data_IF_908136833430
#
_entry.id   IF_908136833430
#
_cell.length_a   1.000
_cell.length_b   1.000
_cell.length_c   1.000
_cell.angle_alpha   90.00
_cell.angle_beta   90.00
_cell.angle_gamma   90.00
#
_symmetry.space_group_name_H-M   'P 1'
#
loop_
_entity.id
_entity.type
_entity.pdbx_description
1 polymer ?
#
# COMPACT_ATOMS: atom_id res chain seq x y z
N UNK A 1 32.81 -58.44 -39.14
CA UNK A 1 31.52 -57.72 -39.86
C UNK A 1 32.01 -56.19 -40.52
N UNK A 2 32.41 -55.94 -41.42
CA UNK A 2 33.06 -54.32 -41.81
C UNK A 2 32.30 -53.55 -41.88
N UNK A 3 32.19 -51.94 -40.72
CA UNK A 3 31.07 -51.30 -40.29
C UNK A 3 31.34 -50.42 -42.18
N UNK A 4 30.17 -50.48 -42.74
CA UNK A 4 30.27 -49.44 -44.29
C UNK A 4 29.85 -48.10 -43.86
N UNK A 5 31.06 -47.05 -43.55
CA UNK A 5 30.53 -45.62 -43.72
C UNK A 5 29.60 -45.40 -44.92
N UNK A 6 28.56 -44.96 -44.08
CA UNK A 6 27.41 -44.13 -44.68
C UNK A 6 27.66 -42.51 -45.12
N UNK A 7 26.55 -41.73 -46.27
CA UNK A 7 26.64 -40.72 -45.98
C UNK A 7 25.44 -40.38 -46.56
N UNK A 8 24.57 -38.94 -46.00
CA UNK A 8 23.24 -38.42 -45.66
C UNK A 8 23.36 -37.93 -47.12
N UNK A 9 22.11 -38.02 -48.18
CA UNK A 9 21.84 -37.06 -49.30
C UNK A 9 21.12 -35.83 -48.58
N UNK A 10 21.81 -34.85 -49.09
CA UNK A 10 21.55 -33.35 -48.56
C UNK A 10 20.18 -33.18 -49.37
N UNK A 11 19.44 -33.60 -50.29
CA UNK A 11 18.12 -33.62 -51.15
C UNK A 11 16.99 -34.16 -50.38
N UNK A 12 17.42 -35.42 -49.96
CA UNK A 12 16.09 -36.20 -49.38
C UNK A 12 16.41 -36.91 -47.91
N UNK A 13 17.39 -36.55 -47.75
CA UNK A 13 18.42 -37.32 -46.65
C UNK A 13 18.14 -38.84 -46.34
N UNK A 14 18.20 -39.36 -47.75
CA UNK A 14 18.40 -40.55 -47.53
C UNK A 14 19.51 -40.97 -47.13
N UNK A 15 19.76 -42.08 -46.41
CA UNK A 15 21.24 -42.98 -45.99
C UNK A 15 21.85 -43.49 -47.43
N UNK A 16 22.96 -43.25 -47.57
CA UNK A 16 23.84 -44.02 -49.08
C UNK A 16 25.12 -44.40 -48.54
N UNK A 17 25.37 -45.65 -49.01
CA UNK A 17 27.05 -46.10 -48.82
C UNK A 17 27.57 -44.89 -48.92
N UNK A 18 28.83 -44.66 -48.72
CA UNK A 18 29.90 -43.48 -48.99
C UNK A 18 30.59 -43.81 -50.27
N UNK A 19 30.39 -45.05 -51.00
CA UNK A 19 30.82 -45.03 -52.47
C UNK A 19 30.03 -45.10 -53.74
N UNK A 20 28.26 -44.71 -53.19
CA UNK A 20 27.67 -44.60 -54.31
C UNK A 20 27.86 -42.97 -54.89
N UNK A 21 28.35 -42.38 -55.77
CA UNK A 21 28.14 -41.74 -56.99
C UNK A 21 26.42 -40.88 -57.05
N UNK A 22 26.16 -41.42 -56.48
CA UNK A 22 24.25 -41.24 -56.87
C UNK A 22 23.24 -41.36 -55.90
N UNK A 23 22.54 -40.71 -55.28
CA UNK A 23 21.44 -41.44 -54.24
C UNK A 23 20.44 -42.27 -54.70
N UNK A 24 20.45 -43.35 -53.71
CA UNK A 24 19.99 -44.57 -54.17
C UNK A 24 18.48 -44.03 -54.28
N UNK A 25 17.30 -43.34 -53.29
CA UNK A 25 16.63 -42.88 -53.45
C UNK A 25 15.69 -41.88 -54.33
N UNK A 26 16.86 -40.44 -54.57
CA UNK A 26 16.20 -39.80 -55.43
C UNK A 26 16.87 -39.26 -56.93
N UNK A 27 18.08 -40.00 -57.35
CA UNK A 27 18.98 -40.11 -58.00
C UNK A 27 19.94 -38.97 -57.78
N UNK A 28 19.84 -37.92 -57.03
CA UNK A 28 20.56 -37.19 -56.90
C UNK A 28 22.21 -37.31 -56.92
N UNK A 29 23.30 -36.50 -57.66
CA UNK A 29 24.78 -36.83 -57.41
C UNK A 29 24.69 -36.65 -55.94
N UNK A 30 25.83 -37.57 -55.14
CA UNK A 30 26.88 -37.77 -53.97
C UNK A 30 28.09 -36.80 -54.58
N UNK A 31 28.36 -35.91 -54.53
CA UNK A 31 29.91 -35.33 -54.58
C UNK A 31 30.72 -35.65 -53.35
N UNK A 32 31.81 -36.19 -53.39
CA UNK A 32 32.39 -36.91 -52.33
C UNK A 32 33.22 -35.19 -51.65
N UNK A 33 32.75 -34.65 -51.04
CA UNK A 33 33.52 -33.70 -50.45
C UNK A 33 34.96 -33.95 -49.89
N UNK A 34 35.58 -34.58 -50.15
CA UNK A 34 37.46 -34.69 -49.97
C UNK A 34 37.99 -33.74 -50.66
N UNK A 35 37.74 -32.70 -50.42
CA UNK A 35 38.58 -31.25 -50.38
C UNK A 35 38.55 -30.52 -49.22
N UNK A 36 40.49 -30.64 -48.82
CA UNK A 36 41.26 -29.90 -47.60
C UNK A 36 40.13 -28.59 -46.90
N UNK A 37 39.80 -29.26 -46.00
CA UNK A 37 39.60 -27.73 -45.13
C UNK A 37 40.81 -26.84 -44.70
N UNK A 38 40.89 -26.33 -45.32
CA UNK A 38 41.90 -25.01 -45.05
C UNK A 38 42.04 -24.64 -43.85
N UNK A 39 43.06 -24.55 -43.00
CA UNK A 39 42.45 -24.07 -41.78
C UNK A 39 42.49 -22.40 -41.80
N UNK A 40 40.83 -22.38 -41.40
CA UNK A 40 40.83 -21.14 -40.83
C UNK A 40 41.56 -19.69 -39.87
N UNK A 41 42.07 -19.17 -40.84
CA UNK A 41 43.55 -18.43 -40.03
C UNK A 41 41.96 -17.23 -39.47
N UNK A 42 41.85 -17.40 -38.11
CA UNK A 42 41.11 -16.77 -37.23
C UNK A 42 41.11 -14.92 -37.68
N UNK A 43 40.20 -14.85 -38.72
CA UNK A 43 40.32 -13.15 -38.95
C UNK A 43 39.91 -12.58 -37.79
N UNK A 44 40.78 -11.49 -36.74
CA UNK A 44 40.03 -10.82 -35.61
C UNK A 44 38.79 -9.65 -36.20
N UNK A 45 37.85 -10.10 -36.00
CA UNK A 45 36.53 -8.99 -36.74
C UNK A 45 36.87 -7.73 -35.81
N UNK A 46 36.52 -6.74 -37.05
CA UNK A 46 36.75 -5.78 -36.59
C UNK A 46 36.18 -5.08 -35.29
N UNK A 47 36.43 -4.73 -33.81
CA UNK A 47 35.64 -4.29 -32.69
C UNK A 47 34.06 -3.49 -33.49
N UNK A 48 33.01 -4.03 -33.41
CA UNK A 48 31.56 -3.79 -33.66
C UNK A 48 31.90 -2.41 -32.35
N UNK A 49 31.21 -1.19 -33.61
CA UNK A 49 31.57 0.40 -32.95
C UNK A 49 30.18 0.33 -32.11
N UNK A 50 30.19 0.28 -30.69
CA UNK A 50 29.19 0.47 -29.75
C UNK A 50 27.96 0.97 -30.67
N UNK A 51 26.61 0.95 -29.95
CA UNK A 51 25.54 1.23 -30.21
C UNK A 51 25.65 2.81 -30.09
N UNK A 52 25.80 3.84 -31.27
CA UNK A 52 25.46 5.26 -30.82
C UNK A 52 24.02 5.56 -29.57
N UNK A 53 23.81 6.09 -28.48
CA UNK A 53 22.50 6.20 -27.71
C UNK A 53 21.86 7.06 -28.53
N UNK A 54 20.41 6.75 -29.08
CA UNK A 54 19.59 7.39 -29.89
C UNK A 54 19.42 8.42 -29.10
N UNK A 55 18.87 9.92 -29.31
CA UNK A 55 17.82 10.62 -28.89
C UNK A 55 17.34 10.74 -27.99
N UNK A 56 15.92 9.73 -28.67
CA UNK A 56 15.14 8.69 -27.82
C UNK A 56 14.86 8.28 -27.08
N UNK A 57 16.59 7.34 -26.42
CA UNK A 57 16.28 7.09 -25.11
C UNK A 57 17.26 7.83 -24.03
N UNK A 58 17.07 9.17 -24.24
CA UNK A 58 17.35 10.46 -23.58
C UNK A 58 16.44 10.66 -23.18
N UNK A 59 14.77 11.11 -24.28
CA UNK A 59 14.27 11.17 -23.64
C UNK A 59 13.18 10.43 -22.85
N UNK A 60 13.17 9.13 -23.61
CA UNK A 60 12.80 8.08 -22.52
C UNK A 60 13.39 8.40 -20.82
N UNK A 61 14.45 8.50 -20.95
CA UNK A 61 15.09 8.62 -19.35
C UNK A 61 14.43 10.05 -19.03
N UNK A 62 14.46 10.73 -19.60
CA UNK A 62 14.17 11.94 -18.60
C UNK A 62 12.75 11.60 -17.97
N UNK A 63 11.26 11.25 -19.49
CA UNK A 63 10.49 10.99 -19.05
C UNK A 63 10.35 9.92 -17.70
N UNK A 64 11.32 8.82 -17.57
CA UNK A 64 10.90 7.84 -16.67
C UNK A 64 11.30 8.93 -15.33
N UNK A 65 12.68 9.90 -15.29
CA UNK A 65 12.57 11.25 -14.09
C UNK A 65 11.38 11.54 -13.88
N UNK A 66 10.84 12.17 -14.57
CA UNK A 66 9.50 13.00 -14.34
C UNK A 66 8.36 12.32 -13.74
N UNK A 67 8.28 10.92 -14.33
CA UNK A 67 7.33 10.28 -13.86
C UNK A 67 7.57 9.63 -12.53
N UNK A 68 8.92 9.68 -12.00
CA UNK A 68 9.18 9.05 -11.04
C UNK A 68 9.53 9.90 -9.94
N UNK A 69 9.21 11.35 -10.26
CA UNK A 69 9.37 13.07 -9.65
C UNK A 69 8.10 13.04 -9.16
N UNK A 70 7.00 12.92 -10.32
CA UNK A 70 5.55 12.92 -10.06
C UNK A 70 4.85 12.00 -8.87
N UNK A 71 5.37 10.81 -9.13
CA UNK A 71 4.87 9.70 -8.38
C UNK A 71 5.59 9.73 -6.44
N UNK A 72 6.47 10.60 -6.84
CA UNK A 72 6.92 10.76 -5.44
C UNK A 72 6.52 12.00 -5.13
N UNK A 73 6.18 13.19 -5.31
CA UNK A 73 5.12 14.36 -5.39
C UNK A 73 3.69 13.43 -4.30
N UNK A 74 3.37 13.45 -5.12
CA UNK A 74 1.59 12.39 -5.05
C UNK A 74 1.56 11.92 -3.76
N UNK A 75 2.85 10.74 -3.54
CA UNK A 75 2.45 9.83 -2.87
C UNK A 75 3.40 11.02 -1.36
N UNK A 76 3.93 11.57 -1.35
CA UNK A 76 4.19 12.85 -0.12
C UNK A 76 2.89 13.55 0.32
N UNK A 77 2.14 14.34 -0.96
CA UNK A 77 0.60 14.87 -1.17
C UNK A 77 -0.24 13.90 -0.25
N UNK A 78 -0.47 12.91 -0.77
CA UNK A 78 -1.23 11.67 -0.47
C UNK A 78 -0.89 11.54 1.47
N UNK A 79 0.07 11.42 1.59
CA UNK A 79 0.43 11.38 3.26
C UNK A 79 -0.25 12.53 4.16
N UNK A 80 0.59 13.44 3.84
CA UNK A 80 0.59 15.12 3.88
C UNK A 80 -1.41 15.31 4.40
N UNK A 81 -1.96 15.20 3.84
CA UNK A 81 -3.57 15.26 3.37
C UNK A 81 -4.41 14.94 4.22
N UNK A 82 -3.70 12.84 4.26
CA UNK A 82 -4.34 12.05 4.98
C UNK A 82 -3.52 12.22 7.15
N UNK A 83 -2.52 12.94 7.06
CA UNK A 83 -2.51 13.00 8.20
C UNK A 83 -2.92 13.96 8.69
N UNK A 84 -3.10 15.34 8.22
CA UNK A 84 -4.25 16.41 8.63
C UNK A 84 -5.81 16.10 8.72
N UNK A 85 -6.16 14.78 7.80
CA UNK A 85 -7.15 14.25 8.15
C UNK A 85 -7.97 13.69 9.41
N UNK A 86 -6.62 12.71 9.44
CA UNK A 86 -6.65 11.96 11.01
C UNK A 86 -6.35 12.89 12.36
N UNK A 87 -5.36 14.02 12.06
CA UNK A 87 -5.52 15.02 13.34
C UNK A 87 -7.12 15.89 13.48
N UNK A 88 -7.23 16.04 12.64
CA UNK A 88 -8.61 16.79 12.51
C UNK A 88 -9.94 15.95 13.13
N UNK A 89 -9.92 14.44 12.93
CA UNK A 89 -11.06 13.42 13.14
C UNK A 89 -10.73 13.25 14.54
N UNK A 90 -9.50 12.84 14.72
CA UNK A 90 -9.13 12.55 16.48
C UNK A 90 -9.04 14.20 17.49
N UNK A 91 -9.01 14.84 16.59
CA UNK A 91 -9.36 16.11 17.92
C UNK A 91 -10.63 16.11 17.99
N UNK A 92 -11.66 16.34 16.74
CA UNK A 92 -13.48 16.41 16.79
C UNK A 92 -13.85 15.32 17.56
N UNK A 93 -13.57 13.92 17.26
CA UNK A 93 -13.93 12.85 17.60
C UNK A 93 -13.78 12.57 19.67
N UNK A 94 -12.23 12.94 19.57
CA UNK A 94 -11.90 12.80 21.18
C UNK A 94 -11.90 14.33 22.18
N UNK A 95 -12.35 15.33 21.40
CA UNK A 95 -13.16 16.40 22.15
C UNK A 95 -14.64 15.80 22.81
N UNK A 96 -14.88 16.00 21.71
CA UNK A 96 -16.56 15.13 21.96
C UNK A 96 -16.56 14.13 23.10
N UNK A 97 -16.18 13.00 22.75
CA UNK A 97 -16.14 11.66 23.81
C UNK A 97 -15.42 12.22 25.29
N UNK A 98 -14.46 13.61 25.15
CA UNK A 98 -13.88 14.09 26.13
C UNK A 98 -15.38 14.91 27.08
N UNK A 99 -15.58 15.72 26.37
CA UNK A 99 -16.98 16.88 27.03
C UNK A 99 -17.98 15.58 27.58
N UNK A 100 -18.60 14.60 26.61
CA UNK A 100 -19.23 13.68 27.02
C UNK A 100 -19.06 12.63 28.58
N UNK A 101 -17.62 12.96 28.59
CA UNK A 101 -16.84 12.00 30.12
C UNK A 101 -17.76 12.96 30.93
N UNK A 102 -16.81 14.50 30.70
CA UNK A 102 -16.83 15.47 31.66
C UNK A 102 -17.93 15.64 32.45
N UNK A 103 -19.08 15.85 31.44
CA UNK A 103 -20.46 16.18 31.66
C UNK A 103 -21.26 15.25 32.70
N UNK A 104 -21.00 13.66 32.47
CA UNK A 104 -21.63 13.03 33.37
C UNK A 104 -20.61 12.29 34.32
N UNK A 105 -19.81 13.30 34.89
CA UNK A 105 -19.09 12.77 35.37
C UNK A 105 -17.87 11.79 35.95
N UNK A 106 -18.26 10.89 34.48
CA UNK A 106 -17.14 10.31 34.27
C UNK A 106 -15.73 10.44 33.00
N UNK A 107 -15.26 11.85 33.76
CA UNK A 107 -14.07 12.14 32.80
C UNK A 107 -13.06 11.29 32.59
N UNK A 108 -12.86 10.22 33.68
CA UNK A 108 -11.64 9.27 33.14
C UNK A 108 -11.78 8.35 31.97
N UNK A 109 -13.13 7.91 31.82
CA UNK A 109 -13.82 7.32 31.06
C UNK A 109 -13.64 8.41 29.48
N UNK A 110 -14.03 9.62 29.24
CA UNK A 110 -13.86 10.71 28.28
C UNK A 110 -12.21 10.43 27.93
N UNK A 111 -11.42 10.47 28.70
CA UNK A 111 -10.19 10.46 28.11
C UNK A 111 -9.64 9.05 27.89
N UNK A 112 -9.42 8.18 28.32
CA UNK A 112 -9.51 6.73 28.34
C UNK A 112 -10.17 6.27 26.76
N UNK A 113 -11.49 6.73 26.50
CA UNK A 113 -12.27 6.86 24.96
C UNK A 113 -11.77 7.32 24.04
N UNK A 114 -11.03 8.68 24.09
CA UNK A 114 -10.39 9.75 23.46
C UNK A 114 -9.27 8.68 23.12
N UNK A 115 -8.18 8.29 24.22
CA UNK A 115 -7.07 7.48 23.53
C UNK A 115 -7.58 6.58 22.56
N UNK A 116 -8.43 5.90 22.72
CA UNK A 116 -8.86 4.57 21.98
C UNK A 116 -9.17 4.70 20.73
N UNK A 117 -10.10 5.90 20.48
CA UNK A 117 -10.38 6.47 19.52
C UNK A 117 -8.78 6.69 18.70
N UNK A 118 -8.06 7.58 19.17
CA UNK A 118 -7.00 7.94 18.55
C UNK A 118 -5.75 7.13 17.81
N UNK A 119 -5.99 5.31 18.83
CA UNK A 119 -5.29 4.24 18.27
C UNK A 119 -6.22 3.80 17.35
N UNK A 120 -7.10 4.10 17.03
CA UNK A 120 -8.28 3.09 15.93
C UNK A 120 -8.01 3.84 14.90
N UNK A 121 -7.97 5.55 15.10
CA UNK A 121 -8.18 6.16 13.44
C UNK A 121 -6.20 5.55 13.17
N UNK A 122 -5.60 6.14 14.20
CA UNK A 122 -3.76 5.64 13.48
C UNK A 122 -3.76 4.46 12.92
N UNK A 123 -4.66 3.18 13.23
CA UNK A 123 -4.33 1.44 12.68
C UNK A 123 -5.19 1.52 11.77
N UNK A 124 -5.98 2.29 11.15
CA UNK A 124 -6.87 2.03 10.10
C UNK A 124 -6.74 2.84 8.78
N UNK A 125 -6.30 1.99 7.87
CA UNK A 125 -6.10 3.29 6.49
C UNK A 125 -7.08 3.39 5.85
N UNK A 126 -7.20 4.20 5.33
CA UNK A 126 -8.61 5.29 4.74
C UNK A 126 -8.32 5.94 3.15
N UNK A 127 -9.09 6.41 2.61
CA UNK A 127 -8.95 7.70 1.94
C UNK A 127 -9.16 9.26 2.57
N UNK A 128 -8.56 10.01 2.37
CA UNK A 128 -8.78 11.58 3.50
C UNK A 128 -10.38 11.60 3.82
N UNK A 129 -11.37 11.79 2.64
CA UNK A 129 -12.51 12.26 3.29
C UNK A 129 -13.05 10.54 4.03
N UNK A 130 -12.76 9.72 4.00
CA UNK A 130 -13.41 8.57 5.12
C UNK A 130 -12.65 8.95 6.31
N UNK A 131 -11.67 9.23 6.39
CA UNK A 131 -11.34 9.60 7.45
C UNK A 131 -12.02 10.56 8.33
N UNK A 132 -12.23 11.82 7.79
CA UNK A 132 -12.12 13.06 8.57
C UNK A 132 -14.48 12.85 8.72
N UNK A 133 -14.69 11.94 7.54
CA UNK A 133 -16.12 11.96 8.59
C UNK A 133 -16.62 10.80 8.95
N UNK A 134 -15.61 9.43 9.19
CA UNK A 134 -16.29 8.42 9.84
C UNK A 134 -15.69 8.25 11.33
N UNK A 135 -14.87 8.80 12.25
CA UNK A 135 -14.96 8.97 13.71
C UNK A 135 -15.17 9.92 13.86
N UNK A 136 -15.71 10.98 14.01
CA UNK A 136 -16.69 12.51 13.99
C UNK A 136 -18.30 11.71 13.75
N UNK A 137 -18.44 11.27 12.70
CA UNK A 137 -19.68 11.18 12.52
C UNK A 137 -20.49 9.61 13.54
N UNK A 138 -19.45 8.91 13.66
CA UNK A 138 -19.96 8.24 14.65
C UNK A 138 -20.16 8.28 16.33
N UNK A 139 -18.80 9.73 16.50
CA UNK A 139 -18.92 10.17 17.91
C UNK A 139 -20.53 10.66 17.94
N UNK A 140 -20.39 11.67 16.81
CA UNK A 140 -22.11 12.02 16.62
C UNK A 140 -22.95 11.82 16.70
N UNK A 141 -23.26 10.31 16.03
CA UNK A 141 -24.30 8.86 16.39
C UNK A 141 -24.27 8.57 17.79
N UNK A 142 -23.23 8.37 18.26
CA UNK A 142 -23.19 8.07 19.99
C UNK A 142 -23.37 8.65 20.45
N UNK A 143 -23.04 10.59 20.27
CA UNK A 143 -24.32 11.36 20.82
C UNK A 143 -25.56 11.40 21.32
N UNK A 144 -26.47 10.94 19.90
CA UNK A 144 -27.78 10.96 19.35
C UNK A 144 -28.30 9.42 20.49
N UNK A 145 -27.63 8.66 20.40
CA UNK A 145 -28.08 7.16 21.33
C UNK A 145 -27.66 7.45 22.45
N UNK A 146 -26.36 7.80 23.01
CA UNK A 146 -26.35 8.17 24.28
C UNK A 146 -27.37 9.04 25.06
N UNK A 147 -27.61 10.48 24.10
CA UNK A 147 -28.41 11.33 25.07
C UNK A 147 -30.13 10.54 25.53
N UNK A 148 -30.52 9.26 24.39
CA UNK A 148 -31.30 8.50 24.73
C UNK A 148 -31.25 7.68 25.85
N UNK A 149 -30.55 7.01 26.30
CA UNK A 149 -29.96 6.72 27.58
C UNK A 149 -29.93 7.63 28.96
N UNK A 150 -29.25 8.79 28.74
CA UNK A 150 -29.37 9.43 29.72
C UNK A 150 -30.70 10.13 30.07
N UNK A 151 -31.51 10.58 29.26
CA UNK A 151 -33.46 10.46 29.12
C UNK A 151 -33.46 9.53 30.53
N UNK A 152 -33.35 8.30 29.92
CA UNK A 152 -33.92 7.20 30.56
C UNK A 152 -33.59 7.15 31.70
N UNK A 153 -32.32 8.19 32.11
CA UNK A 153 -31.66 8.05 33.87
C UNK A 153 -30.30 6.81 33.91
N UNK A 154 -29.81 7.02 32.40
CA UNK A 154 -28.35 6.19 32.92
C UNK A 154 -27.43 7.07 32.29
N UNK A 155 -27.04 8.35 32.79
CA UNK A 155 -26.40 9.08 32.06
C UNK A 155 -25.10 8.52 32.08
N UNK A 156 -24.32 7.73 32.84
CA UNK A 156 -22.77 6.84 32.65
C UNK A 156 -22.72 6.15 31.53
N UNK A 157 -24.20 5.89 30.92
CA UNK A 157 -23.95 5.00 29.59
C UNK A 157 -23.32 6.05 28.37
N UNK A 158 -23.55 7.16 28.28
CA UNK A 158 -23.13 8.09 27.61
C UNK A 158 -22.01 8.08 27.01
N UNK A 159 -20.75 8.43 27.75
CA UNK A 159 -19.35 7.98 27.06
C UNK A 159 -18.91 6.98 26.66
N UNK A 160 -19.65 5.99 27.20
CA UNK A 160 -19.53 4.41 26.53
C UNK A 160 -20.01 4.20 24.84
N UNK A 161 -21.06 4.91 25.32
CA UNK A 161 -21.88 4.53 23.81
C UNK A 161 -21.22 5.36 22.52
N UNK A 162 -20.83 6.56 23.30
CA UNK A 162 -20.16 7.91 21.94
C UNK A 162 -19.00 7.03 21.87
N UNK A 163 -18.16 6.37 22.53
CA UNK A 163 -16.52 5.98 22.22
C UNK A 163 -17.11 4.70 21.66
N UNK A 164 -17.66 3.71 21.86
CA UNK A 164 -17.96 2.86 21.05
C UNK A 164 -18.41 2.87 19.59
N UNK A 165 -19.57 3.90 19.42
CA UNK A 165 -20.01 4.88 17.64
C UNK A 165 -18.41 5.30 17.08
N UNK A 166 -17.85 5.68 17.69
CA UNK A 166 -16.71 6.53 17.15
C UNK A 166 -15.88 5.79 16.84
N UNK A 167 -15.42 4.51 17.77
CA UNK A 167 -14.16 3.45 17.26
C UNK A 167 -14.88 2.97 16.18
N UNK A 168 -15.97 2.33 15.98
CA UNK A 168 -16.53 1.46 15.16
C UNK A 168 -16.39 2.58 14.19
N UNK A 169 -17.14 3.75 13.85
CA UNK A 169 -16.92 4.69 12.87
C UNK A 169 -15.53 5.08 12.46
N UNK A 170 -14.44 5.09 13.42
CA UNK A 170 -12.92 4.64 12.59
C UNK A 170 -12.41 3.77 12.34
N UNK A 171 -13.34 2.57 12.76
CA UNK A 171 -13.28 1.22 11.79
C UNK A 171 -13.64 1.09 10.24
N UNK A 172 -15.10 1.34 10.05
CA UNK A 172 -15.60 1.27 8.85
C UNK A 172 -14.86 2.05 7.69
N UNK A 173 -14.50 1.35 6.42
CA UNK A 173 -14.14 1.33 5.22
C UNK A 173 -12.50 1.48 5.56
N UNK A 174 -11.96 1.07 6.53
CA UNK A 174 -10.64 1.00 6.60
C UNK A 174 -9.65 -0.47 5.37
N UNK A 175 -9.09 -0.16 4.85
CA UNK A 175 -8.53 -1.41 3.90
C UNK A 175 -7.51 -2.64 4.62
N UNK A 176 -7.61 -3.33 4.47
CA UNK A 176 -6.55 -4.03 4.97
C UNK A 176 -5.27 -3.77 4.57
N UNK A 177 -4.39 -3.86 5.88
CA UNK A 177 -3.12 -2.95 5.41
C UNK A 177 -1.88 -4.99 4.88
N UNK A 178 -1.65 -4.27 4.23
CA UNK A 178 -0.28 -5.15 3.72
C UNK A 178 0.55 -5.81 5.43
N UNK A 179 1.67 -7.07 4.89
CA UNK A 179 2.27 -7.70 5.98
C UNK A 179 2.77 -6.43 7.07
N UNK A 180 3.30 -6.75 8.62
CA UNK A 180 3.48 -5.94 9.48
C UNK A 180 5.24 -5.46 9.30
N UNK A 181 6.25 -6.71 8.29
CA UNK A 181 7.07 -6.43 8.18
C UNK A 181 7.63 -5.39 7.09
N UNK A 182 6.68 -5.00 6.71
CA UNK A 182 7.54 -3.95 4.77
C UNK A 182 6.67 -2.87 5.86
N UNK A 183 6.37 -2.15 7.01
CA UNK A 183 6.53 -0.87 7.28
C UNK A 183 7.26 0.02 7.38
N UNK A 184 7.24 1.39 7.43
CA UNK A 184 8.47 2.07 7.44
C UNK A 184 7.91 3.06 9.20
N UNK A 185 9.05 2.93 9.65
CA UNK A 185 9.10 3.64 10.87
C UNK A 185 7.98 4.94 11.18
N UNK A 186 7.60 5.38 10.24
CA UNK A 186 6.57 6.55 10.41
C UNK A 186 5.20 5.86 10.60
N UNK A 187 5.02 4.41 10.16
CA UNK A 187 3.59 4.03 9.71
C UNK A 187 3.19 3.48 11.73
N UNK A 188 4.58 3.06 11.88
CA UNK A 188 4.51 2.12 13.75
C UNK A 188 4.29 3.18 14.72
N UNK A 189 4.86 4.41 14.16
CA UNK A 189 4.43 5.78 15.42
C UNK A 189 2.93 6.23 15.13
N UNK A 190 2.15 6.21 14.00
CA UNK A 190 1.01 6.85 13.79
C UNK A 190 0.18 6.37 14.67
N UNK A 191 0.09 5.14 15.44
CA UNK A 191 -1.37 4.95 16.68
C UNK A 191 -0.72 5.38 17.78
N UNK A 192 0.56 5.49 17.97
CA UNK A 192 1.06 6.13 19.25
C UNK A 192 0.71 7.70 19.39
N UNK A 193 0.88 8.61 18.09
CA UNK A 193 0.63 9.94 17.37
C UNK A 193 -0.79 9.86 17.76
N UNK A 194 -1.66 9.12 16.88
CA UNK A 194 -3.08 9.08 17.51
C UNK A 194 -3.40 8.92 18.86
N UNK A 195 -3.03 8.24 19.77
CA UNK A 195 -3.72 8.12 21.08
C UNK A 195 -2.91 9.32 21.80
N UNK A 196 -1.79 9.63 21.75
CA UNK A 196 -1.46 11.42 21.86
C UNK A 196 -2.45 12.21 21.68
N UNK A 197 -2.69 12.57 20.64
CA UNK A 197 -3.65 13.61 20.28
C UNK A 197 -5.19 13.02 20.66
N UNK A 198 -5.93 12.07 20.94
CA UNK A 198 -6.73 11.63 21.50
C UNK A 198 -6.80 11.90 22.59
N UNK A 199 -5.61 11.35 23.91
CA UNK A 199 -5.59 11.82 25.09
C UNK A 199 -5.34 13.86 25.37
N UNK A 200 -5.25 14.17 24.45
CA UNK A 200 -4.79 16.09 24.41
C UNK A 200 -6.09 16.61 24.37
N UNK A 201 -6.65 16.19 23.27
CA UNK A 201 -8.12 16.45 23.02
C UNK A 201 -9.45 16.24 23.74
N UNK A 202 -9.77 14.97 24.15
CA UNK A 202 -9.81 14.32 25.13
C UNK A 202 -9.83 14.88 26.53
N UNK A 203 -8.74 15.45 27.20
CA UNK A 203 -8.63 15.61 28.31
C UNK A 203 -8.84 17.39 28.01
N UNK A 204 -8.90 17.68 27.47
CA UNK A 204 -9.37 19.33 26.51
C UNK A 204 -11.02 19.24 27.12
N UNK A 205 -11.05 18.50 26.53
CA UNK A 205 -12.90 17.96 26.20
C UNK A 205 -13.67 17.93 27.58
N UNK A 206 -12.65 16.92 28.58
CA UNK A 206 -13.49 16.49 29.99
C UNK A 206 -12.88 17.96 30.82
N UNK A 207 -12.57 18.90 30.50
CA UNK A 207 -12.12 20.33 31.77
C UNK A 207 -13.46 20.84 30.79
N UNK A 208 -14.29 21.08 29.76
CA UNK A 208 -14.76 21.34 29.58
C UNK A 208 -16.31 21.34 29.95
N UNK A 209 -16.23 19.93 30.09
CA UNK A 209 -17.58 19.13 30.37
C UNK A 209 -17.58 18.93 31.74
N UNK A 210 -16.61 18.87 32.61
CA UNK A 210 -16.64 19.07 34.30
C UNK A 210 -17.11 20.72 34.31
N UNK A 211 -16.59 21.49 33.76
CA UNK A 211 -17.23 23.43 33.58
C UNK A 211 -18.50 23.21 33.64
N UNK A 212 -19.29 22.82 32.35
CA UNK A 212 -21.15 22.28 32.02
C UNK A 212 -21.46 21.75 33.55
N UNK A 213 -20.81 20.02 33.68
CA UNK A 213 -21.28 19.58 34.89
C UNK A 213 -21.61 20.52 35.91
N UNK A 214 -20.30 21.40 36.82
CA UNK A 214 -20.66 22.22 37.96
C UNK A 214 -21.91 23.50 37.61
N UNK A 215 -21.50 24.23 36.27
CA UNK A 215 -22.73 24.93 35.74
C UNK A 215 -24.46 24.08 35.97
N UNK A 216 -24.57 23.54 35.87
CA UNK A 216 -25.94 22.42 35.62
C UNK A 216 -25.99 21.97 37.01
N UNK A 217 -25.52 21.88 37.86
CA UNK A 217 -25.08 21.44 39.24
C UNK A 217 -25.77 22.45 40.23
N UNK A 218 -25.20 23.84 39.66
CA UNK A 218 -25.23 24.79 40.85
C UNK A 218 -26.89 24.99 40.60
N UNK A 219 -27.63 25.30 39.37
CA UNK A 219 -29.23 25.58 39.07
C UNK A 219 -30.10 24.05 39.48
#
# INVERSE_FOLDING_TARGET
MAKLKTIVCEYCNTQNPASSKSCLACGAPIEHLLSAQKPITTAKLPVRPKPQKRPEDELRKVGEKVDKAYFTVLNTYAIAWRTVGEVIAISVAGFIIGVAGGATGMGLWGVVGAVFIGIAVGLTQKNFYIVLVSAPGGALLGLGIGAIFWIMGAPGALPFIVTVCAVLGALIGGKRRPVFDHHNWWEKLRPFLGALGGFLFGFLGVLLGLGIQGVVSFF
#
